data_IF_766370515707
#
_entry.id   IF_766370515707
#
_cell.length_a   1.000
_cell.length_b   1.000
_cell.length_c   1.000
_cell.angle_alpha   90.00
_cell.angle_beta   90.00
_cell.angle_gamma   90.00
#
_symmetry.space_group_name_H-M   'P 1'
#
loop_
_entity.id
_entity.type
_entity.pdbx_description
1 polymer ?
#
# COMPACT_ATOMS: atom_id res chain seq x y z
N UNK A 1 43.98 -15.21 -28.26
CA UNK A 1 42.34 -15.54 -28.46
C UNK A 1 42.06 -14.33 -27.64
N UNK A 2 40.96 -13.58 -27.76
CA UNK A 2 41.09 -12.66 -26.96
C UNK A 2 39.18 -13.13 -25.90
N UNK A 3 39.37 -13.74 -25.24
CA UNK A 3 38.10 -13.74 -24.50
C UNK A 3 37.59 -12.27 -24.44
N UNK A 4 36.24 -12.13 -25.31
CA UNK A 4 35.72 -11.14 -24.81
C UNK A 4 34.58 -11.63 -23.36
N UNK A 5 34.85 -10.43 -22.42
CA UNK A 5 33.92 -10.14 -21.14
C UNK A 5 33.27 -9.68 -22.05
N UNK A 6 32.10 -10.33 -22.03
CA UNK A 6 30.59 -9.92 -21.85
C UNK A 6 29.90 -9.11 -20.26
N UNK A 7 30.02 -7.50 -21.15
CA UNK A 7 29.56 -7.00 -19.89
C UNK A 7 28.23 -7.75 -19.69
N UNK A 8 27.84 -7.90 -18.36
CA UNK A 8 26.05 -7.94 -17.88
C UNK A 8 25.71 -6.53 -18.28
N UNK A 9 24.99 -6.79 -19.21
CA UNK A 9 23.99 -5.66 -19.08
C UNK A 9 22.16 -5.70 -18.07
N UNK A 10 22.96 -4.33 -16.81
CA UNK A 10 22.11 -4.87 -16.52
C UNK A 10 20.43 -4.39 -17.58
N UNK A 11 19.83 -4.84 -17.41
CA UNK A 11 17.98 -4.68 -17.41
C UNK A 11 17.64 -3.71 -16.92
N UNK A 12 17.32 -2.64 -17.52
CA UNK A 12 16.70 -1.52 -16.86
C UNK A 12 15.51 -2.02 -17.55
N UNK A 13 14.68 -3.06 -16.68
CA UNK A 13 13.00 -3.50 -16.71
C UNK A 13 12.61 -2.17 -16.72
N UNK A 14 11.87 -1.36 -17.32
CA UNK A 14 10.58 -1.07 -17.73
C UNK A 14 9.65 -0.68 -16.15
N UNK A 15 8.73 0.47 -16.44
CA UNK A 15 7.71 0.24 -15.01
C UNK A 15 6.77 -0.91 -15.36
N UNK A 16 6.93 -1.45 -14.53
CA UNK A 16 6.38 -2.73 -14.17
C UNK A 16 5.38 -3.10 -12.80
N UNK A 17 4.05 -2.88 -12.89
CA UNK A 17 2.99 -3.22 -11.74
C UNK A 17 2.85 -4.53 -11.68
N UNK A 18 2.86 -4.88 -10.35
CA UNK A 18 3.08 -6.75 -9.93
C UNK A 18 2.63 -7.05 -8.52
N UNK A 19 1.99 -7.85 -8.17
CA UNK A 19 1.91 -8.70 -6.80
C UNK A 19 3.20 -8.62 -6.10
N UNK A 20 3.28 -8.22 -4.82
CA UNK A 20 4.50 -8.00 -4.29
C UNK A 20 4.88 -9.92 -4.01
N UNK A 21 5.88 -9.83 -3.50
CA UNK A 21 6.85 -10.90 -3.13
C UNK A 21 7.33 -10.52 -1.80
N UNK A 22 8.17 -11.88 -1.13
CA UNK A 22 8.61 -11.67 0.13
C UNK A 22 9.74 -10.92 -0.10
N UNK A 23 10.42 -10.77 -1.47
CA UNK A 23 11.62 -9.96 -1.67
C UNK A 23 11.53 -8.57 -1.49
N UNK A 24 10.49 -8.34 -1.27
CA UNK A 24 10.10 -6.42 -1.13
C UNK A 24 9.65 -6.22 -0.32
N UNK A 25 9.79 -6.92 0.38
CA UNK A 25 9.28 -6.56 2.14
C UNK A 25 10.48 -5.53 2.99
N UNK A 26 11.65 -5.30 2.70
CA UNK A 26 12.25 -3.86 3.20
C UNK A 26 11.70 -3.02 2.08
N UNK A 27 11.86 -2.93 0.95
CA UNK A 27 10.99 -1.74 -0.33
C UNK A 27 9.90 -1.18 0.56
N UNK A 28 8.59 -1.97 0.66
CA UNK A 28 7.61 -1.63 1.02
C UNK A 28 7.74 -0.91 2.54
N UNK A 29 8.55 -1.89 3.44
CA UNK A 29 8.64 -1.16 4.87
C UNK A 29 9.27 -0.05 4.48
N UNK A 30 10.07 0.39 3.85
CA UNK A 30 10.07 1.63 3.76
C UNK A 30 9.65 2.80 3.05
N UNK A 31 8.37 2.16 2.39
CA UNK A 31 7.39 3.19 1.89
C UNK A 31 6.67 3.39 3.08
N UNK A 32 6.49 2.64 3.92
CA UNK A 32 5.31 2.55 5.00
C UNK A 32 5.80 3.52 6.46
N UNK A 33 6.82 3.19 6.51
CA UNK A 33 7.98 4.25 7.05
C UNK A 33 7.27 5.94 7.29
N UNK A 34 7.67 5.91 5.68
CA UNK A 34 7.91 7.60 5.09
C UNK A 34 6.61 7.81 5.51
N UNK A 35 5.62 6.66 4.71
CA UNK A 35 3.66 7.13 5.11
C UNK A 35 3.31 7.38 6.60
N UNK A 36 4.23 6.82 7.31
CA UNK A 36 3.86 7.46 8.69
C UNK A 36 4.94 8.04 9.44
N UNK A 37 5.64 8.36 8.68
CA UNK A 37 7.01 9.54 9.07
C UNK A 37 7.75 9.63 10.45
N UNK A 38 7.69 8.12 10.81
CA UNK A 38 8.44 7.51 12.03
C UNK A 38 9.23 5.51 10.83
N UNK A 39 9.91 5.48 11.98
CA UNK A 39 10.59 4.10 11.60
C UNK A 39 9.65 3.46 12.93
N UNK A 40 9.43 1.81 11.87
CA UNK A 40 8.39 1.06 12.56
C UNK A 40 9.39 -0.53 13.20
N UNK A 41 9.02 -1.22 13.75
CA UNK A 41 9.83 -2.11 14.28
C UNK A 41 9.73 -3.19 12.96
N UNK A 42 10.93 -3.27 12.70
CA UNK A 42 11.25 -3.90 11.37
C UNK A 42 10.89 -5.01 11.06
N UNK A 43 11.11 -5.91 12.54
CA UNK A 43 11.34 -7.30 12.82
C UNK A 43 9.63 -7.80 13.11
N UNK A 44 8.60 -6.91 13.35
CA UNK A 44 7.11 -6.90 13.43
C UNK A 44 6.28 -6.99 12.22
N UNK A 45 6.86 -5.85 11.31
CA UNK A 45 6.93 -5.46 10.27
C UNK A 45 6.39 -6.91 9.08
N UNK A 46 8.00 -7.16 9.41
CA UNK A 46 8.35 -8.21 8.84
C UNK A 46 7.34 -9.84 8.69
N UNK A 47 6.98 -9.99 10.04
CA UNK A 47 6.13 -10.94 10.70
C UNK A 47 4.88 -10.93 9.82
N UNK A 48 4.01 -9.42 9.97
CA UNK A 48 3.14 -9.40 9.58
C UNK A 48 2.76 -9.62 8.07
N UNK A 49 4.13 -8.76 7.62
CA UNK A 49 3.53 -9.00 6.02
C UNK A 49 4.02 -10.21 5.28
N UNK A 50 4.77 -11.26 6.10
CA UNK A 50 4.97 -12.60 5.94
C UNK A 50 3.37 -13.37 6.02
N UNK A 51 2.49 -13.10 6.77
CA UNK A 51 1.38 -13.48 7.21
C UNK A 51 0.58 -13.27 6.12
N UNK A 52 0.60 -11.69 5.61
CA UNK A 52 -0.87 -11.18 4.36
C UNK A 52 0.11 -11.63 3.35
N UNK A 53 0.98 -11.78 3.18
CA UNK A 53 1.10 -12.29 1.48
C UNK A 53 0.81 -13.90 1.76
N UNK A 54 0.69 -14.55 2.36
CA UNK A 54 0.15 -16.04 2.37
C UNK A 54 -1.32 -16.53 2.76
N UNK A 55 -1.94 -15.09 3.15
CA UNK A 55 -3.23 -15.15 3.07
C UNK A 55 -4.48 -14.65 2.04
N UNK A 56 -4.90 -15.25 1.59
CA UNK A 56 -5.68 -15.41 0.45
C UNK A 56 -6.67 -13.73 0.45
N UNK A 57 -7.07 -13.59 1.09
CA UNK A 57 -7.89 -12.30 1.83
C UNK A 57 -7.06 -11.05 1.57
N UNK A 58 -5.21 -10.80 1.27
CA UNK A 58 -4.49 -9.99 1.49
C UNK A 58 -3.93 -9.79 -0.24
N UNK A 59 -3.74 -8.66 -0.71
CA UNK A 59 -3.20 -8.27 -1.57
C UNK A 59 -2.10 -6.95 -2.09
N UNK A 60 -1.41 -7.06 -2.06
CA UNK A 60 -0.23 -5.83 -2.26
C UNK A 60 0.05 -6.28 -3.44
N UNK A 61 -0.27 -5.02 -3.97
CA UNK A 61 0.42 -4.37 -5.30
C UNK A 61 1.46 -3.19 -5.21
N UNK A 62 2.65 -3.65 -6.31
CA UNK A 62 3.97 -2.98 -6.27
C UNK A 62 3.95 -2.05 -7.52
N UNK A 63 4.71 -1.14 -7.39
CA UNK A 63 4.69 -1.07 -8.68
C UNK A 63 6.48 -0.54 -8.68
N UNK A 64 7.10 -1.19 -9.50
CA UNK A 64 8.34 -1.34 -10.03
C UNK A 64 9.20 -0.43 -11.10
N UNK A 65 10.04 0.07 -10.85
CA UNK A 65 10.76 1.41 -11.40
C UNK A 65 12.30 1.20 -11.17
N UNK A 66 12.62 1.00 -12.69
CA UNK A 66 14.86 0.66 -12.72
C UNK A 66 14.88 -0.48 -11.54
N UNK A 67 14.21 -1.56 -11.53
CA UNK A 67 14.41 -2.37 -10.95
C UNK A 67 14.15 -2.07 -8.88
N UNK A 68 13.50 -1.09 -8.72
CA UNK A 68 13.40 -0.62 -7.48
C UNK A 68 11.95 -0.85 -7.23
N UNK A 69 11.19 -0.77 -6.07
CA UNK A 69 9.81 -0.69 -5.95
C UNK A 69 9.36 0.57 -5.13
N UNK A 70 8.77 1.42 -5.86
CA UNK A 70 8.51 2.68 -5.81
C UNK A 70 7.25 3.28 -4.89
N UNK A 71 6.45 2.46 -5.34
CA UNK A 71 4.66 2.53 -5.02
C UNK A 71 4.29 1.12 -4.46
N UNK A 72 3.59 1.30 -2.92
CA UNK A 72 2.84 -0.12 -2.60
C UNK A 72 1.80 0.19 -2.22
N UNK A 73 0.35 -0.51 -2.60
CA UNK A 73 -0.54 -0.46 -2.20
C UNK A 73 -1.65 -2.01 -1.45
N UNK A 74 -1.58 -2.12 -0.46
CA UNK A 74 -1.99 -3.45 0.15
C UNK A 74 -3.74 -3.40 0.36
N UNK A 75 -4.18 -4.34 -0.31
CA UNK A 75 -5.60 -4.29 -0.17
C UNK A 75 -5.94 -5.84 1.11
N UNK A 76 -6.91 -5.56 1.70
CA UNK A 76 -7.80 -6.62 2.57
C UNK A 76 -8.80 -6.51 1.76
N UNK A 77 -9.48 -8.04 1.83
CA UNK A 77 -10.32 -8.40 1.15
C UNK A 77 -11.80 -9.07 1.78
N UNK A 78 -12.86 -8.78 2.58
CA UNK A 78 -13.19 -9.80 3.58
C UNK A 78 -14.90 -9.41 3.13
N UNK A 79 -16.04 -10.66 3.73
CA UNK A 79 -17.15 -10.33 3.74
C UNK A 79 -17.65 -9.65 4.46
N UNK A 80 -18.39 -8.68 4.62
CA UNK A 80 -19.23 -8.00 5.79
C UNK A 80 -20.79 -8.23 5.99
N UNK A 81 -21.44 -8.37 6.87
CA UNK A 81 -22.66 -8.55 7.44
C UNK A 81 -23.76 -7.44 7.02
N UNK A 82 -23.17 -6.37 7.16
CA UNK A 82 -23.79 -4.87 6.98
C UNK A 82 -23.89 -4.73 5.94
N UNK A 83 -23.00 -5.08 4.74
CA UNK A 83 -22.91 -4.99 3.32
C UNK A 83 -23.78 -6.29 2.61
N UNK A 84 -23.79 -7.60 3.48
CA UNK A 84 -23.91 -8.54 2.94
C UNK A 84 -22.74 -8.86 1.44
N UNK A 85 -21.95 -8.34 1.35
CA UNK A 85 -21.45 -8.42 0.23
C UNK A 85 -19.77 -8.19 0.73
N UNK A 86 -18.80 -8.97 -0.19
CA UNK A 86 -17.04 -8.75 -0.14
C UNK A 86 -16.95 -7.12 -0.29
N UNK A 87 -16.08 -6.75 0.15
CA UNK A 87 -15.13 -5.60 0.49
C UNK A 87 -14.07 -5.23 0.31
N UNK A 88 -13.10 -4.87 -0.35
CA UNK A 88 -12.17 -4.61 -0.26
C UNK A 88 -11.29 -3.31 0.60
N UNK A 89 -10.58 -3.36 1.46
CA UNK A 89 -10.13 -2.17 1.82
C UNK A 89 -8.96 -1.87 1.71
N UNK A 90 -8.36 -1.05 1.53
CA UNK A 90 -6.60 0.01 1.42
C UNK A 90 -6.44 0.15 2.60
N UNK A 91 -5.50 -0.87 2.96
CA UNK A 91 -5.00 -0.81 4.25
C UNK A 91 -3.84 0.25 4.33
N UNK A 92 -2.82 0.52 3.43
CA UNK A 92 -1.79 1.16 2.92
C UNK A 92 -1.93 1.52 1.72
N UNK A 93 -1.60 2.86 1.46
CA UNK A 93 -1.17 3.09 0.03
C UNK A 93 0.08 4.34 0.19
N UNK A 94 1.07 4.20 -0.62
CA UNK A 94 2.07 4.95 -0.51
C UNK A 94 2.88 4.99 -1.84
N UNK A 95 3.07 5.71 -2.23
CA UNK A 95 3.91 6.09 -3.59
C UNK A 95 5.53 7.52 -3.24
N UNK A 96 6.29 6.45 -3.18
CA UNK A 96 7.82 7.60 -3.00
C UNK A 96 7.86 9.18 -3.13
N UNK A 97 8.55 9.97 -2.76
CA UNK A 97 8.31 11.24 -2.93
C UNK A 97 8.43 11.42 -4.29
N UNK A 98 9.76 10.97 -4.85
CA UNK A 98 10.21 10.72 -6.05
C UNK A 98 9.38 10.78 -7.29
N UNK A 99 8.38 9.81 -7.20
CA UNK A 99 7.64 9.19 -8.27
C UNK A 99 6.01 9.96 -7.97
N UNK A 100 5.64 10.75 -6.58
CA UNK A 100 4.28 11.29 -6.89
C UNK A 100 4.15 12.85 -8.06
N UNK A 101 3.07 12.59 -8.26
CA UNK A 101 2.47 13.72 -9.13
C UNK A 101 2.30 13.35 -10.61
N UNK A 102 2.85 11.93 -11.45
CA UNK A 102 3.56 11.15 -12.00
C UNK A 102 2.31 10.09 -12.75
N UNK A 103 1.35 10.05 -12.31
CA UNK A 103 -0.04 9.49 -12.49
C UNK A 103 0.37 7.94 -11.69
N UNK A 104 1.34 7.70 -11.11
CA UNK A 104 1.75 6.44 -10.49
C UNK A 104 0.91 5.95 -9.75
N UNK A 105 -0.08 6.97 -8.83
CA UNK A 105 -1.16 6.39 -7.45
C UNK A 105 -2.04 6.33 -7.96
N UNK A 106 -3.07 7.16 -9.38
CA UNK A 106 -3.58 6.89 -10.08
C UNK A 106 -3.78 5.34 -10.58
N UNK A 107 -2.87 5.03 -11.49
CA UNK A 107 -2.77 3.48 -12.01
C UNK A 107 -2.83 2.60 -11.14
N UNK A 108 -2.33 2.86 -10.01
CA UNK A 108 -1.98 1.69 -8.84
C UNK A 108 -3.35 1.56 -8.11
N UNK A 109 -4.25 2.22 -8.31
CA UNK A 109 -5.82 2.77 -7.64
C UNK A 109 -6.52 1.81 -8.80
N UNK A 110 -6.46 2.26 -10.23
CA UNK A 110 -7.59 1.97 -11.04
C UNK A 110 -7.06 0.28 -11.18
N UNK A 111 -5.61 -0.21 -10.90
CA UNK A 111 -5.40 -1.56 -11.18
C UNK A 111 -5.82 -2.21 -9.62
N UNK A 112 -6.12 -1.65 -8.12
CA UNK A 112 -6.25 -2.00 -7.19
C UNK A 112 -8.21 -2.35 -7.24
N UNK A 113 -8.44 -1.71 -8.25
CA UNK A 113 -10.25 -2.03 -8.08
C UNK A 113 -10.60 -2.76 -9.17
N UNK A 114 -9.62 -2.52 -10.52
CA UNK A 114 -9.83 -4.21 -10.84
C UNK A 114 -9.63 -5.39 -10.28
N UNK A 115 -8.57 -5.65 -9.82
CA UNK A 115 -7.94 -6.68 -8.68
C UNK A 115 -9.61 -6.84 -7.83
N UNK A 116 -9.79 -5.92 -6.88
CA UNK A 116 -10.59 -6.25 -6.14
C UNK A 116 -12.33 -7.02 -6.74
N UNK A 117 -12.36 -6.08 -8.01
CA UNK A 117 -13.49 -6.65 -9.22
C UNK A 117 -13.55 -8.28 -9.21
N UNK A 118 -12.47 -8.49 -10.03
CA UNK A 118 -12.01 -9.52 -10.27
C UNK A 118 -12.44 -10.81 -9.31
N UNK A 119 -11.80 -10.07 -7.76
CA UNK A 119 -12.08 -11.17 -6.50
C UNK A 119 -13.39 -11.25 -5.96
N UNK A 120 -14.35 -10.71 -6.42
CA UNK A 120 -15.99 -10.31 -6.27
C UNK A 120 -16.27 -9.48 -5.40
N UNK A 121 -15.77 -8.17 -4.76
CA UNK A 121 -15.90 -7.22 -4.35
C UNK A 121 -16.76 -6.07 -4.82
N UNK A 122 -17.43 -5.92 -4.17
CA UNK A 122 -18.46 -4.81 -4.87
C UNK A 122 -18.39 -3.24 -4.43
N UNK A 123 -17.42 -2.96 -3.61
CA UNK A 123 -16.70 -1.61 -2.99
C UNK A 123 -15.60 -2.06 -2.83
N UNK A 124 -14.82 -0.26 -2.58
CA UNK A 124 -13.52 -0.76 -2.13
C UNK A 124 -13.54 0.60 -1.27
N UNK A 125 -12.69 0.79 -0.04
CA UNK A 125 -12.84 1.67 0.91
C UNK A 125 -11.55 2.07 1.30
N UNK A 126 -11.18 3.07 1.96
CA UNK A 126 -10.07 3.89 2.28
C UNK A 126 -10.58 4.35 3.85
N UNK A 127 -9.47 4.63 4.57
CA UNK A 127 -9.68 5.17 5.57
C UNK A 127 -8.41 5.89 5.71
N UNK A 128 -8.21 7.31 5.97
CA UNK A 128 -7.31 8.06 6.22
C UNK A 128 -7.04 8.88 6.64
N UNK A 129 -6.02 9.39 7.87
CA UNK A 129 -5.89 10.35 8.49
C UNK A 129 -6.47 11.96 8.15
N UNK A 130 -6.91 12.66 9.26
CA UNK A 130 -7.94 13.70 8.95
C UNK A 130 -6.91 14.78 8.25
N UNK A 131 -5.60 14.46 8.75
CA UNK A 131 -4.44 15.60 8.17
C UNK A 131 -4.10 15.29 7.17
N UNK A 132 -4.63 14.01 6.25
CA UNK A 132 -3.66 13.77 5.00
C UNK A 132 -4.72 14.46 4.12
N UNK A 133 -4.99 15.93 4.25
CA UNK A 133 -5.47 16.58 2.95
C UNK A 133 -5.02 15.99 1.62
N UNK A 134 -3.48 15.83 0.95
CA UNK A 134 -3.31 14.76 -0.29
C UNK A 134 -3.87 14.01 -0.50
N UNK A 135 -4.14 13.03 0.24
CA UNK A 135 -5.48 11.51 0.52
C UNK A 135 -6.59 12.19 0.60
N UNK A 136 -7.08 12.81 0.61
CA UNK A 136 -8.99 13.01 0.48
C UNK A 136 -8.78 13.78 -0.54
N UNK A 137 -8.09 14.50 -1.04
CA UNK A 137 -8.05 15.38 -2.54
C UNK A 137 -7.81 13.85 -3.40
N UNK A 138 -7.31 13.11 -3.53
CA UNK A 138 -6.86 12.15 -4.37
C UNK A 138 -8.03 10.91 -4.15
N UNK A 139 -8.85 10.34 -3.17
CA UNK A 139 -9.65 9.58 -3.17
C UNK A 139 -10.35 10.72 -3.75
N UNK A 140 -10.75 11.73 -3.53
CA UNK A 140 -12.15 12.39 -4.03
C UNK A 140 -12.25 12.82 -5.66
N UNK A 141 -10.93 13.07 -6.35
CA UNK A 141 -10.70 12.82 -7.38
C UNK A 141 -10.78 11.15 -8.27
N UNK A 142 -10.72 10.35 -7.56
CA UNK A 142 -11.27 9.01 -7.60
C UNK A 142 -12.56 8.69 -7.74
N UNK A 143 -13.24 9.52 -7.44
CA UNK A 143 -15.37 9.23 -6.92
C UNK A 143 -15.41 8.50 -5.41
N UNK A 144 -14.67 9.06 -5.12
CA UNK A 144 -14.98 7.98 -3.66
C UNK A 144 -15.66 9.21 -2.93
N UNK A 145 -16.29 8.99 -1.64
CA UNK A 145 -17.34 9.51 -1.25
C UNK A 145 -16.63 9.41 0.33
N UNK A 146 -16.60 10.47 1.04
CA UNK A 146 -16.38 10.46 2.75
C UNK A 146 -17.48 10.68 3.41
N UNK A 147 -18.27 9.32 3.91
CA UNK A 147 -19.78 9.00 4.60
C UNK A 147 -19.51 8.56 5.76
N UNK A 148 -18.28 8.12 6.40
CA UNK A 148 -17.62 7.78 7.60
C UNK A 148 -16.86 7.95 8.82
N UNK A 149 -16.87 8.11 9.55
CA UNK A 149 -16.22 8.34 10.46
C UNK A 149 -15.44 6.61 10.96
N UNK A 150 -14.02 6.81 11.22
CA UNK A 150 -13.75 5.86 11.89
C UNK A 150 -12.94 5.92 12.89
N UNK A 151 -12.92 5.48 14.16
CA UNK A 151 -12.96 5.80 15.15
C UNK A 151 -11.98 4.38 15.82
N UNK A 152 -11.25 4.77 16.82
CA UNK A 152 -9.61 3.76 17.50
C UNK A 152 -9.60 4.13 18.79
N UNK A 153 -9.32 2.77 19.54
CA UNK A 153 -8.95 3.07 20.90
C UNK A 153 -7.82 2.07 21.12
N UNK A 154 -6.56 2.50 21.82
CA UNK A 154 -5.55 1.09 21.99
C UNK A 154 -6.15 0.44 23.20
N UNK A 155 -5.99 -0.74 23.41
CA UNK A 155 -6.54 -1.76 24.20
C UNK A 155 -5.09 -2.28 25.26
N UNK A 156 -4.20 -1.49 25.04
CA UNK A 156 -2.60 -1.44 25.76
C UNK A 156 -1.91 -1.15 25.66
N UNK A 157 -1.58 -0.59 26.85
CA UNK A 157 0.06 0.57 27.44
C UNK A 157 -0.58 2.01 27.41
N UNK A 158 -0.84 2.56 28.99
CA UNK A 158 -0.64 3.82 28.82
C UNK A 158 0.61 4.61 29.12
N UNK A 159 1.51 4.16 28.25
CA UNK A 159 2.42 4.73 28.18
C UNK A 159 2.90 5.67 26.57
N UNK A 160 1.70 5.62 25.72
CA UNK A 160 1.66 6.29 23.95
C UNK A 160 0.65 7.24 23.96
N UNK A 161 -0.07 8.19 25.12
CA UNK A 161 -1.01 9.26 24.83
C UNK A 161 -0.03 10.29 24.55
N UNK A 162 1.22 10.73 24.11
CA UNK A 162 1.56 11.82 23.73
C UNK A 162 2.10 11.94 22.72
N UNK A 163 1.47 11.23 21.55
CA UNK A 163 1.40 11.91 19.85
C UNK A 163 0.00 11.61 19.07
N UNK A 164 -1.13 11.80 19.47
CA UNK A 164 -2.04 11.75 18.74
C UNK A 164 -2.99 13.22 18.53
N UNK A 165 -2.55 14.16 18.89
CA UNK A 165 -3.09 15.09 19.15
C UNK A 165 -2.08 16.83 19.23
N UNK A 166 -1.09 16.12 17.56
CA UNK A 166 -0.12 17.04 16.97
C UNK A 166 -0.74 18.37 16.49
N UNK A 167 -0.70 19.42 17.36
CA UNK A 167 -1.16 20.58 17.11
C UNK A 167 -1.17 21.34 15.66
#
# INVERSE_FOLDING_TARGET
PLLALAAAGERIGGPMYRKSTLEDSKAIYQLICELEQKELPYQRFSEIYYQQIQDSRYYCLVYEYNGSVVAALNLRMEEQLHHTERIAEILEFSVAESCRGKGVGREMFDRACQMARKRGCSQIEAATNQLREGAHRFYLREDMHNFHYKFSKRLYGENASENVLGR
#
